data_IF_635079920805
#
_entry.id   IF_635079920805
#
_cell.length_a   1.000
_cell.length_b   1.000
_cell.length_c   1.000
_cell.angle_alpha   90.00
_cell.angle_beta   90.00
_cell.angle_gamma   90.00
#
_symmetry.space_group_name_H-M   'P 1'
#
loop_
_entity.id
_entity.type
_entity.pdbx_description
1 polymer ?
#
# COMPACT_ATOMS: atom_id res chain seq x y z
N UNK A 1 15.48 -11.77 -3.57
CA UNK A 1 14.16 -10.68 -3.25
C UNK A 1 14.12 -10.37 -4.89
N UNK A 2 12.97 -10.36 -5.54
CA UNK A 2 12.74 -9.37 -6.45
C UNK A 2 11.47 -8.94 -6.38
N UNK A 3 11.12 -7.29 -6.48
CA UNK A 3 9.87 -6.62 -6.16
C UNK A 3 9.02 -6.67 -7.73
N UNK A 4 7.94 -6.56 -7.92
CA UNK A 4 6.99 -5.98 -9.08
C UNK A 4 6.78 -5.05 -8.43
N UNK A 5 6.56 -3.60 -9.06
CA UNK A 5 6.32 -2.53 -8.71
C UNK A 5 4.67 -2.01 -9.65
N UNK A 6 3.83 -2.09 -9.62
CA UNK A 6 2.63 -2.11 -10.27
C UNK A 6 2.37 -0.52 -10.68
N UNK A 7 2.21 -0.24 -12.10
CA UNK A 7 1.79 1.49 -12.89
C UNK A 7 0.38 1.45 -12.89
N UNK A 8 -0.49 2.14 -12.59
CA UNK A 8 -1.74 2.54 -12.99
C UNK A 8 -1.52 4.11 -13.80
N UNK A 9 -2.87 3.97 -14.49
CA UNK A 9 -2.73 5.54 -14.85
C UNK A 9 -2.87 6.36 -13.52
N UNK A 10 -2.21 7.49 -13.31
CA UNK A 10 -2.01 8.72 -12.04
C UNK A 10 -1.17 7.79 -11.65
N UNK A 11 -0.42 6.93 -11.27
CA UNK A 11 0.39 6.90 -10.48
C UNK A 11 1.64 7.57 -10.60
N UNK A 12 2.33 7.69 -8.99
CA UNK A 12 3.14 8.78 -9.99
C UNK A 12 4.31 8.82 -8.91
N UNK A 13 4.22 7.83 -7.89
CA UNK A 13 5.69 7.58 -7.06
C UNK A 13 6.48 5.71 -7.42
N UNK A 14 5.86 5.95 -8.38
CA UNK A 14 6.66 4.52 -8.95
C UNK A 14 8.53 4.73 -8.99
N UNK A 15 8.79 5.24 -9.89
CA UNK A 15 10.31 5.43 -9.81
C UNK A 15 10.70 5.54 -8.20
N UNK A 16 10.61 6.09 -7.37
CA UNK A 16 10.43 6.47 -5.64
C UNK A 16 10.82 5.14 -5.63
N UNK A 17 9.74 4.73 -5.28
CA UNK A 17 9.71 2.76 -5.05
C UNK A 17 10.51 2.10 -5.46
N UNK A 18 10.91 2.06 -7.21
CA UNK A 18 12.42 1.61 -7.32
C UNK A 18 13.87 1.60 -6.92
N UNK A 19 13.63 2.84 -6.72
CA UNK A 19 15.16 3.64 -6.14
C UNK A 19 15.24 3.32 -4.85
N UNK A 20 14.16 3.21 -3.98
CA UNK A 20 14.47 3.04 -2.55
C UNK A 20 14.41 1.46 -2.36
N UNK A 21 13.82 0.29 -2.99
CA UNK A 21 14.11 -0.87 -3.25
C UNK A 21 15.76 -1.42 -4.06
N UNK A 22 15.94 -0.69 -5.10
CA UNK A 22 17.43 -0.84 -5.10
C UNK A 22 18.32 -0.29 -4.13
N UNK A 23 18.29 0.56 -3.26
CA UNK A 23 18.78 1.43 -1.83
C UNK A 23 18.92 0.07 -1.11
N UNK A 24 18.19 -1.02 -1.00
CA UNK A 24 17.39 -2.22 -0.56
C UNK A 24 18.35 -3.65 -0.63
N UNK A 25 19.55 -3.17 -2.27
CA UNK A 25 19.67 -4.07 -3.20
C UNK A 25 18.82 -4.85 -3.42
N UNK A 26 17.62 -4.59 -3.55
CA UNK A 26 16.38 -5.03 -4.35
C UNK A 26 16.13 -5.09 -5.38
N UNK A 27 16.14 -5.88 -6.93
CA UNK A 27 16.40 -5.84 -8.33
C UNK A 27 14.56 -5.08 -7.97
N UNK A 28 14.06 -4.34 -8.48
CA UNK A 28 12.60 -3.92 -8.79
C UNK A 28 12.67 -3.98 -10.36
N UNK A 29 11.03 -4.40 -11.14
CA UNK A 29 10.56 -4.03 -12.39
C UNK A 29 9.00 -2.83 -11.77
N UNK A 30 9.09 -2.28 -12.94
CA UNK A 30 7.94 -1.58 -13.16
C UNK A 30 7.20 -2.27 -14.14
N UNK A 31 5.65 -2.70 -13.86
CA UNK A 31 4.49 -3.39 -14.83
C UNK A 31 3.45 -2.53 -15.04
N UNK A 32 3.37 -3.15 -16.07
CA UNK A 32 2.35 -1.83 -16.53
C UNK A 32 0.58 -2.56 -15.91
N UNK A 33 -0.11 -1.88 -15.26
CA UNK A 33 -1.57 -2.08 -14.48
C UNK A 33 -2.38 -3.87 -15.48
N UNK A 34 -2.38 -2.97 -17.02
CA UNK A 34 -2.66 -4.39 -17.77
C UNK A 34 -2.33 -5.22 -18.32
N UNK A 35 -1.47 -5.14 -18.59
CA UNK A 35 -0.03 -6.56 -18.82
C UNK A 35 0.42 -7.77 -17.94
N UNK A 36 0.04 -7.35 -16.59
CA UNK A 36 0.23 -8.20 -15.29
C UNK A 36 -0.93 -9.60 -15.44
N UNK A 37 -0.51 -10.84 -15.81
CA UNK A 37 -1.12 -11.74 -15.57
C UNK A 37 -0.75 -12.63 -14.31
N UNK A 38 0.62 -12.71 -14.05
CA UNK A 38 1.47 -13.60 -12.70
C UNK A 38 2.73 -12.41 -12.73
N UNK A 39 3.46 -12.77 -11.22
CA UNK A 39 4.39 -12.18 -10.62
C UNK A 39 5.88 -12.91 -11.14
N UNK A 40 5.59 -14.01 -11.26
CA UNK A 40 6.31 -14.91 -11.89
C UNK A 40 7.66 -15.46 -10.58
N UNK A 41 8.81 -14.41 -10.45
CA UNK A 41 9.73 -14.71 -9.20
C UNK A 41 9.53 -13.93 -8.36
N UNK A 42 8.95 -12.92 -8.40
CA UNK A 42 8.76 -11.71 -7.47
C UNK A 42 8.53 -12.09 -6.34
N UNK A 43 9.22 -11.86 -5.34
CA UNK A 43 8.55 -12.18 -4.06
C UNK A 43 8.02 -11.16 -2.91
N UNK A 44 7.89 -9.93 -3.81
CA UNK A 44 7.45 -8.48 -3.42
C UNK A 44 6.58 -8.04 -4.48
N UNK A 45 5.04 -7.29 -4.54
CA UNK A 45 4.45 -6.90 -4.79
C UNK A 45 4.28 -5.55 -4.37
N UNK A 46 4.75 -4.40 -4.92
CA UNK A 46 4.28 -3.06 -4.80
C UNK A 46 3.15 -1.97 -5.45
N UNK A 47 2.03 -2.16 -4.47
CA UNK A 47 1.21 -1.01 -5.38
C UNK A 47 1.61 0.73 -4.58
N UNK A 48 1.85 1.80 -5.49
CA UNK A 48 2.68 2.49 -5.44
C UNK A 48 2.13 3.98 -5.15
N UNK A 49 1.93 5.22 -4.25
CA UNK A 49 1.44 6.31 -4.16
C UNK A 49 0.94 6.62 -5.65
N UNK A 50 -0.03 7.59 -5.33
CA UNK A 50 -0.43 7.77 -6.52
C UNK A 50 -1.78 9.20 -6.70
N UNK A 51 -2.45 9.09 -7.50
CA UNK A 51 -4.04 9.48 -8.11
C UNK A 51 -4.24 8.63 -8.69
N UNK A 52 -4.55 7.44 -8.93
CA UNK A 52 -4.55 6.57 -9.81
C UNK A 52 -6.04 6.47 -10.27
N UNK A 53 -6.09 6.49 -11.41
CA UNK A 53 -7.43 7.09 -12.48
C UNK A 53 -7.89 8.77 -12.00
N UNK A 54 -7.48 9.31 -11.70
CA UNK A 54 -7.40 10.64 -10.79
C UNK A 54 -8.21 10.67 -9.37
N UNK A 55 -8.21 9.66 -9.32
CA UNK A 55 -9.25 9.24 -7.43
C UNK A 55 -10.58 9.76 -8.13
N UNK A 56 -10.92 9.84 -9.92
CA UNK A 56 -12.33 10.11 -9.79
C UNK A 56 -13.69 10.24 -9.71
N UNK A 57 -13.75 9.31 -9.40
CA UNK A 57 -15.05 8.27 -8.26
C UNK A 57 -14.49 8.29 -6.81
N UNK A 58 -13.67 7.34 -6.99
CA UNK A 58 -12.73 7.87 -4.82
C UNK A 58 -11.76 6.79 -4.88
N UNK A 59 -10.83 7.60 -4.12
CA UNK A 59 -9.12 6.92 -4.00
C UNK A 59 -9.32 5.22 -4.07
N UNK A 60 -8.20 5.36 -4.94
CA UNK A 60 -8.11 3.80 -5.79
C UNK A 60 -9.19 2.73 -5.90
N UNK A 61 -10.35 3.48 -6.08
CA UNK A 61 -12.05 2.42 -6.44
C UNK A 61 -11.86 2.07 -7.89
N UNK A 62 -11.31 2.52 -8.76
CA UNK A 62 -10.85 2.15 -10.14
C UNK A 62 -9.59 1.14 -10.61
N UNK A 63 -9.03 1.23 -9.69
CA UNK A 63 -8.10 0.57 -9.91
C UNK A 63 -8.23 -0.98 -9.51
N UNK A 64 -9.17 -1.24 -8.48
CA UNK A 64 -9.11 -2.40 -8.10
C UNK A 64 -10.13 -3.38 -9.09
N UNK A 65 -10.09 -2.75 -10.28
CA UNK A 65 -10.79 -3.50 -11.21
C UNK A 65 -9.92 -3.81 -12.39
N UNK A 66 -8.37 -3.57 -12.63
CA UNK A 66 -7.70 -3.91 -13.36
C UNK A 66 -7.17 -5.17 -13.27
N UNK A 67 -6.71 -6.00 -14.31
CA UNK A 67 -5.87 -7.22 -14.77
C UNK A 67 -4.98 -7.43 -13.77
N UNK A 68 -3.99 -6.43 -13.36
CA UNK A 68 -3.59 -6.85 -12.94
C UNK A 68 -3.67 -6.99 -10.99
N UNK A 69 -4.97 -6.51 -10.37
CA UNK A 69 -5.24 -7.32 -9.20
C UNK A 69 -6.00 -8.39 -8.76
N UNK A 70 -5.99 -9.24 -10.34
CA UNK A 70 -6.33 -10.79 -10.56
C UNK A 70 -5.21 -11.25 -10.02
N UNK A 71 -3.84 -10.70 -10.20
CA UNK A 71 -2.77 -11.31 -10.10
C UNK A 71 -2.25 -11.04 -8.53
N UNK A 72 -2.65 -9.92 -8.44
CA UNK A 72 -1.97 -9.57 -6.93
C UNK A 72 -3.01 -10.04 -5.61
N UNK A 73 -4.38 -11.01 -5.91
CA UNK A 73 -4.98 -11.78 -5.21
C UNK A 73 -4.44 -13.02 -5.23
N UNK A 74 -3.86 -13.50 -6.50
CA UNK A 74 -3.23 -15.10 -6.28
C UNK A 74 -1.74 -15.16 -5.66
N UNK A 75 -1.35 -13.46 -6.24
CA UNK A 75 -0.05 -13.57 -5.15
C UNK A 75 0.03 -13.39 -3.59
N UNK A 76 -0.83 -12.65 -3.28
CA UNK A 76 -1.16 -12.66 -1.73
C UNK A 76 -1.51 -13.81 -1.63
N UNK A 77 -2.64 -15.07 -1.69
CA UNK A 77 -2.57 -15.90 -1.49
C UNK A 77 -2.11 -17.11 -1.09
N UNK A 78 -0.77 -16.87 -2.39
CA UNK A 78 0.30 -17.89 -2.39
C UNK A 78 1.60 -17.63 -1.49
N UNK A 79 0.77 -16.25 -0.33
CA UNK A 79 1.80 -16.06 0.70
C UNK A 79 3.18 -14.94 0.52
N UNK A 80 3.12 -14.58 -0.99
CA UNK A 80 3.78 -13.59 -1.80
C UNK A 80 3.50 -12.24 -0.35
N UNK A 81 4.76 -11.39 -0.76
CA UNK A 81 4.37 -10.09 0.11
C UNK A 81 3.79 -9.19 -1.14
N UNK A 82 3.30 -8.58 0.02
CA UNK A 82 2.38 -7.43 -0.46
C UNK A 82 2.44 -5.86 0.39
N UNK A 83 2.54 -4.72 -0.68
CA UNK A 83 2.57 -3.65 0.20
C UNK A 83 2.14 -2.35 -0.49
N UNK A 84 1.21 -1.75 -0.24
CA UNK A 84 0.53 -0.44 -0.57
C UNK A 84 0.82 0.29 0.03
N UNK A 85 1.33 1.78 -0.76
CA UNK A 85 1.73 3.00 -0.21
C UNK A 85 0.66 4.07 -0.45
N UNK A 86 0.41 4.55 0.64
CA UNK A 86 -0.82 5.90 0.02
C UNK A 86 -1.82 5.25 -0.49
N UNK A 87 -2.13 5.77 -2.20
CA UNK A 87 -3.13 5.00 -2.90
C UNK A 87 -2.23 3.65 -3.18
N UNK A 88 -1.69 3.09 -3.42
CA UNK A 88 -1.54 1.66 -2.81
C UNK A 88 -2.44 0.95 -1.70
N UNK A 89 -2.41 1.88 -0.59
CA UNK A 89 -3.10 1.25 0.57
C UNK A 89 -4.62 1.47 0.08
N UNK A 90 -5.00 2.26 -0.05
CA UNK A 90 -6.36 2.66 -0.23
C UNK A 90 -6.69 1.44 -1.95
N UNK A 91 -5.98 1.07 -2.36
CA UNK A 91 -6.33 0.26 -3.53
C UNK A 91 -7.03 -1.34 -2.94
N UNK A 92 -5.32 -1.23 -1.69
CA UNK A 92 -5.61 -2.47 -1.06
C UNK A 92 -7.26 -2.64 -0.51
N UNK A 93 -7.89 -2.03 0.46
CA UNK A 93 -8.98 -1.27 0.79
C UNK A 93 -10.02 -1.97 -0.07
N UNK A 94 -9.80 -0.49 -0.96
CA UNK A 94 -10.82 -1.21 -2.15
C UNK A 94 -11.04 -2.12 -2.74
N UNK A 95 -10.14 -3.01 -3.24
CA UNK A 95 -10.05 -4.21 -3.53
C UNK A 95 -10.14 -5.54 -2.31
N UNK A 96 -10.83 -5.26 -0.97
CA UNK A 96 -11.24 -5.81 0.32
C UNK A 96 -9.70 -7.07 0.64
N UNK A 97 -8.71 -6.86 0.07
CA UNK A 97 -7.71 -7.28 0.70
C UNK A 97 -7.19 -7.16 1.82
N UNK A 98 -7.81 -5.84 2.08
CA UNK A 98 -7.18 -5.12 3.54
C UNK A 98 -8.78 -4.60 3.54
N UNK A 99 -9.20 -4.97 5.19
CA UNK A 99 -10.43 -4.62 5.53
C UNK A 99 -10.25 -2.75 5.62
N UNK A 100 -11.68 -2.21 6.28
CA UNK A 100 -11.52 -1.12 6.31
C UNK A 100 -11.65 -0.45 4.91
N UNK A 101 -11.51 1.07 5.06
CA UNK A 101 -11.94 2.11 3.99
C UNK A 101 -11.13 3.87 3.94
N UNK A 102 -10.80 4.19 3.31
CA UNK A 102 -10.03 5.02 3.53
C UNK A 102 -11.12 6.61 3.37
N UNK A 103 -11.50 7.43 4.31
CA UNK A 103 -11.84 8.80 3.89
C UNK A 103 -11.09 9.99 3.60
N UNK A 104 -12.31 11.10 2.79
CA UNK A 104 -11.34 12.47 3.63
C UNK A 104 -10.93 12.23 5.03
N UNK A 105 -9.94 13.32 5.15
CA UNK A 105 -9.46 13.99 6.08
C UNK A 105 -10.39 14.61 6.60
N UNK A 106 -10.49 14.70 8.23
CA UNK A 106 -11.28 15.22 9.26
C UNK A 106 -11.51 16.72 8.98
N UNK A 107 -10.21 17.29 8.42
CA UNK A 107 -9.51 19.04 8.17
C UNK A 107 -10.21 19.07 6.59
N UNK A 108 -10.95 18.23 6.36
CA UNK A 108 -11.46 18.33 4.36
C UNK A 108 -10.19 19.11 3.59
N UNK A 109 -8.39 18.72 3.75
CA UNK A 109 -7.93 19.71 3.62
C UNK A 109 -6.96 18.45 3.21
N UNK A 110 -6.05 18.68 1.97
CA UNK A 110 -4.85 17.60 1.83
C UNK A 110 -3.83 18.24 2.73
N UNK A 111 -3.38 17.50 2.91
CA UNK A 111 -1.99 17.05 3.72
C UNK A 111 -1.23 16.86 3.51
N UNK A 112 0.17 17.46 3.35
CA UNK A 112 2.02 17.29 2.72
C UNK A 112 2.68 17.84 4.08
N UNK A 113 3.26 17.05 5.39
CA UNK A 113 3.87 17.71 5.93
C UNK A 113 4.30 16.06 6.60
N UNK A 114 5.54 16.47 7.58
CA UNK A 114 6.23 15.47 7.97
C UNK A 114 5.30 14.88 9.40
N UNK A 115 5.63 13.65 9.28
CA UNK A 115 4.49 13.05 10.76
C UNK A 115 5.37 12.13 11.50
N UNK A 116 5.41 11.70 12.59
CA UNK A 116 6.15 10.84 13.19
C UNK A 116 5.52 9.78 14.07
N UNK A 117 5.68 8.62 13.76
CA UNK A 117 5.29 7.38 13.66
C UNK A 117 6.35 6.63 14.63
N UNK A 118 5.38 5.79 15.38
CA UNK A 118 6.06 4.77 16.26
C UNK A 118 5.23 3.14 15.38
N UNK A 119 6.42 2.53 15.33
CA UNK A 119 6.14 1.16 15.28
C UNK A 119 5.57 0.00 16.38
N UNK A 120 4.25 -0.40 16.48
CA UNK A 120 3.82 -0.61 17.46
C UNK A 120 4.15 -2.34 17.13
N UNK A 121 3.76 -2.91 16.06
CA UNK A 121 4.04 -4.64 15.42
C UNK A 121 5.05 -4.94 15.24
N UNK A 122 6.02 -6.06 15.87
CA UNK A 122 6.88 -6.36 15.26
C UNK A 122 7.52 -7.77 15.12
N UNK A 123 5.80 -8.03 14.61
CA UNK A 123 5.90 -9.65 13.88
C UNK A 123 5.38 -9.30 12.14
N UNK A 124 5.12 -8.43 11.95
CA UNK A 124 5.18 -7.97 10.51
C UNK A 124 6.26 -8.23 9.57
N UNK A 125 6.48 -8.50 8.43
CA UNK A 125 8.10 -8.54 7.85
C UNK A 125 8.04 -7.54 6.82
N UNK A 126 7.63 -6.14 7.11
CA UNK A 126 7.83 -4.66 6.98
C UNK A 126 8.25 -4.12 8.20
N UNK A 127 8.36 -4.74 9.42
CA UNK A 127 8.79 -3.78 10.45
C UNK A 127 9.42 -4.26 12.07
N UNK A 128 9.18 -6.06 11.77
CA UNK A 128 10.47 -6.78 12.52
C UNK A 128 11.58 -6.45 12.83
N UNK A 129 12.47 -5.37 12.24
CA UNK A 129 13.38 -4.83 12.62
C UNK A 129 13.43 -3.59 13.00
N UNK A 130 12.57 -2.59 13.08
CA UNK A 130 12.15 -2.13 13.75
C UNK A 130 12.98 -1.38 15.38
N UNK A 131 13.15 -0.20 15.41
CA UNK A 131 13.28 -0.32 16.95
C UNK A 131 11.52 0.37 17.32
N UNK A 132 11.15 -0.15 18.30
CA UNK A 132 9.91 0.03 18.56
C UNK A 132 9.76 1.01 19.87
N UNK A 133 11.07 1.36 20.25
CA UNK A 133 11.00 2.93 21.34
C UNK A 133 11.45 3.78 20.24
N UNK A 134 12.00 3.80 18.74
CA UNK A 134 12.73 4.89 18.47
C UNK A 134 11.33 5.32 17.52
N UNK A 135 10.96 6.82 17.49
CA UNK A 135 9.93 7.78 16.65
C UNK A 135 10.78 7.86 15.74
N UNK A 136 9.96 7.39 14.18
CA UNK A 136 10.62 7.28 12.95
C UNK A 136 9.75 8.79 12.02
N UNK A 137 10.35 9.59 11.99
CA UNK A 137 9.92 11.10 10.77
C UNK A 137 9.53 10.02 9.27
N UNK A 138 8.28 10.43 9.10
CA UNK A 138 7.64 9.54 7.56
C UNK A 138 7.00 10.61 7.02
N UNK A 139 7.07 11.26 5.86
CA UNK A 139 6.51 12.15 5.24
C UNK A 139 4.57 11.56 4.82
N UNK A 140 3.81 11.97 4.99
CA UNK A 140 2.22 11.96 4.65
C UNK A 140 2.01 13.20 3.33
N UNK A 141 1.36 12.50 2.70
CA UNK A 141 0.93 13.44 0.86
C UNK A 141 -0.24 12.80 0.74
N UNK A 142 -1.90 13.36 1.57
CA UNK A 142 -3.11 12.50 1.25
C UNK A 142 -3.94 13.49 1.53
N UNK A 143 -5.16 13.83 0.57
CA UNK A 143 -6.50 13.97 0.85
C UNK A 143 -7.54 12.99 1.09
N UNK A 144 -6.99 11.99 1.31
CA UNK A 144 -8.04 10.75 2.00
C UNK A 144 -7.26 10.24 2.54
N UNK A 145 -6.64 9.97 3.49
CA UNK A 145 -6.01 8.66 4.41
C UNK A 145 -6.23 8.86 5.56
N UNK A 146 -8.30 8.96 6.28
CA UNK A 146 -8.81 8.80 7.32
C UNK A 146 -9.34 7.19 6.98
N UNK A 147 -8.65 6.17 8.15
CA UNK A 147 -8.86 4.75 7.98
C UNK A 147 -10.15 4.86 8.49
N UNK A 148 -11.43 4.04 8.08
CA UNK A 148 -12.80 4.12 8.75
C UNK A 148 -13.08 2.23 8.60
N UNK A 149 -13.12 1.92 9.70
CA UNK A 149 -14.12 0.30 10.24
C UNK A 149 -14.72 0.57 10.77
N UNK A 150 -15.85 -0.34 10.87
CA UNK A 150 -16.81 -1.15 11.92
C UNK A 150 -16.25 -1.37 13.32
N UNK A 151 -16.63 -1.22 14.44
CA UNK A 151 -16.00 -1.56 15.79
C UNK A 151 -15.30 -3.28 15.92
N UNK A 152 -16.13 -3.90 15.17
CA UNK A 152 -16.07 -5.26 14.93
C UNK A 152 -14.52 -5.47 14.30
N UNK A 153 -14.50 -4.79 13.37
CA UNK A 153 -13.47 -5.15 12.23
C UNK A 153 -12.06 -4.21 13.12
N UNK A 154 -12.38 -3.16 13.55
CA UNK A 154 -10.97 -2.61 14.54
C UNK A 154 -10.86 -3.08 15.69
N UNK A 155 -11.82 -3.89 16.60
CA UNK A 155 -11.58 -5.06 17.51
C UNK A 155 -10.40 -5.95 16.72
N UNK A 156 -11.21 -6.84 15.90
CA UNK A 156 -10.10 -8.36 15.28
C UNK A 156 -8.93 -7.48 14.88
N UNK A 157 -8.28 -6.62 14.30
CA UNK A 157 -7.12 -5.70 13.78
C UNK A 157 -6.14 -5.82 15.17
N UNK A 158 -6.76 -5.24 16.24
CA UNK A 158 -5.96 -5.01 17.31
C UNK A 158 -5.82 -6.38 18.25
N UNK A 159 -6.78 -7.29 18.31
CA UNK A 159 -6.50 -8.02 18.76
C UNK A 159 -5.46 -9.14 18.42
N UNK A 160 -5.67 -9.13 16.71
CA UNK A 160 -4.77 -10.01 15.86
C UNK A 160 -3.65 -9.64 15.20
N UNK A 161 -2.95 -8.25 16.34
CA UNK A 161 -1.81 -8.07 16.20
C UNK A 161 -1.87 -7.32 14.33
N UNK A 162 -2.47 -6.35 14.16
CA UNK A 162 -2.50 -6.33 12.32
C UNK A 162 -2.32 -4.71 12.15
N UNK A 163 -2.61 -3.94 13.78
CA UNK A 163 -2.05 -2.04 13.42
C UNK A 163 -0.59 -2.28 13.98
#
# INVERSE_FOLDING_TARGET
MRAAVIVFPGTWSDNDCVWALEQCGIEARKLWHRDVTSFDRDELVVLPGGFSYGDYLRTGAIARFSPAMDAVYAHAEAGGLVIGICNGFQILCESQLLPGVLMRNESLQFRCQDSYLLPVNQTSPFTAHLDASRTYMVPVSHGEGRYVADPETVAMLEDTNRI
#
